data_IF_978488511144
#
_entry.id   IF_978488511144
#
_cell.length_a   1.000
_cell.length_b   1.000
_cell.length_c   1.000
_cell.angle_alpha   90.00
_cell.angle_beta   90.00
_cell.angle_gamma   90.00
#
_symmetry.space_group_name_H-M   'P 1'
#
loop_
_entity.id
_entity.type
_entity.pdbx_description
1 polymer ?
#
# COMPACT_ATOMS: atom_id res chain seq x y z
N UNK A 1 -27.60 37.66 -8.07
CA UNK A 1 -26.72 36.94 -9.52
C UNK A 1 -25.64 36.18 -8.76
N UNK A 2 -26.15 35.42 -8.17
CA UNK A 2 -25.17 33.97 -7.57
C UNK A 2 -24.35 33.53 -8.61
N UNK A 3 -23.01 33.94 -8.98
CA UNK A 3 -22.18 33.03 -9.46
C UNK A 3 -21.69 31.68 -8.77
N UNK A 4 -22.16 31.22 -9.47
CA UNK A 4 -21.50 29.20 -8.92
C UNK A 4 -20.48 28.99 -9.51
N UNK A 5 -19.73 29.27 -9.72
CA UNK A 5 -18.00 28.80 -9.53
C UNK A 5 -17.92 27.27 -9.68
N UNK A 6 -17.91 26.34 -10.76
CA UNK A 6 -17.72 25.19 -10.90
C UNK A 6 -16.04 24.53 -10.16
N UNK A 7 -16.12 24.44 -9.54
CA UNK A 7 -14.60 24.13 -9.14
C UNK A 7 -14.60 22.79 -10.32
N UNK A 8 -14.31 22.72 -11.31
CA UNK A 8 -13.41 21.63 -12.39
C UNK A 8 -12.55 21.19 -11.60
N UNK A 9 -12.64 20.03 -10.91
CA UNK A 9 -12.08 18.60 -10.49
C UNK A 9 -10.95 18.44 -11.38
N UNK A 10 -9.46 18.89 -11.34
CA UNK A 10 -8.70 18.64 -12.61
C UNK A 10 -8.61 17.15 -12.29
N UNK A 11 -8.53 16.14 -13.11
CA UNK A 11 -8.90 14.86 -13.19
C UNK A 11 -6.93 14.57 -12.88
N UNK A 12 -6.22 13.58 -12.02
CA UNK A 12 -4.94 13.61 -11.68
C UNK A 12 -4.78 12.95 -13.37
N UNK A 13 -3.44 13.18 -13.54
CA UNK A 13 -2.42 12.38 -15.18
C UNK A 13 -2.27 10.86 -14.45
N UNK A 14 -3.06 10.53 -14.01
CA UNK A 14 -2.84 8.72 -13.81
C UNK A 14 -2.53 7.58 -15.33
N UNK A 15 -1.38 6.84 -14.58
CA UNK A 15 -0.35 7.06 -13.57
C UNK A 15 0.31 8.05 -13.59
N UNK A 16 0.51 8.47 -12.53
CA UNK A 16 1.28 9.50 -12.46
C UNK A 16 2.80 9.86 -12.38
N UNK A 17 3.44 7.94 -12.19
CA UNK A 17 4.89 7.70 -12.80
C UNK A 17 5.02 6.88 -13.98
N UNK A 18 5.57 7.71 -14.61
CA UNK A 18 5.30 6.66 -16.46
C UNK A 18 6.99 6.16 -17.19
N UNK A 19 7.53 6.50 -16.37
CA UNK A 19 9.06 6.17 -16.89
C UNK A 19 9.58 4.90 -16.25
N UNK A 20 8.58 4.44 -15.93
CA UNK A 20 8.98 2.77 -15.15
C UNK A 20 7.82 2.30 -14.25
N UNK A 21 7.11 1.01 -14.66
CA UNK A 21 6.47 0.12 -13.78
C UNK A 21 6.52 0.27 -12.21
N UNK A 22 5.62 0.53 -11.78
CA UNK A 22 5.61 0.26 -10.18
C UNK A 22 4.37 -0.13 -9.36
N UNK A 23 4.27 -0.54 -8.40
CA UNK A 23 2.89 -1.38 -7.70
C UNK A 23 3.28 -0.83 -6.43
N UNK A 24 1.99 -1.06 -5.59
CA UNK A 24 1.59 -1.29 -4.00
C UNK A 24 2.10 -0.06 -3.30
N UNK A 25 1.59 1.02 -3.75
CA UNK A 25 1.94 2.48 -2.93
C UNK A 25 1.84 3.20 -1.71
N UNK A 26 2.65 2.85 -1.00
CA UNK A 26 2.33 3.76 0.60
C UNK A 26 2.41 4.99 0.27
N UNK A 27 1.99 5.33 0.84
CA UNK A 27 1.83 7.00 0.72
C UNK A 27 2.31 7.32 1.73
N UNK A 28 2.84 8.52 2.23
CA UNK A 28 2.76 9.02 3.56
C UNK A 28 3.23 10.57 3.25
N UNK A 29 3.22 11.67 4.45
CA UNK A 29 3.35 12.70 4.44
C UNK A 29 3.96 13.32 5.69
N UNK A 30 5.35 13.37 5.29
CA UNK A 30 6.08 13.99 6.69
C UNK A 30 6.32 15.55 6.74
N UNK A 31 7.17 15.84 7.88
CA UNK A 31 7.09 17.48 8.65
C UNK A 31 7.54 17.96 7.54
N UNK A 32 8.40 17.66 6.48
CA UNK A 32 8.64 18.90 5.13
C UNK A 32 7.51 19.33 4.70
N UNK A 33 6.25 18.78 4.66
CA UNK A 33 5.06 19.24 3.86
C UNK A 33 4.97 18.43 2.77
N UNK A 34 5.92 17.75 2.45
CA UNK A 34 5.68 16.72 1.42
C UNK A 34 4.94 15.65 1.39
N UNK A 35 4.16 15.37 0.36
CA UNK A 35 4.09 13.52 0.36
C UNK A 35 4.94 13.10 -0.15
N UNK A 36 5.35 11.77 0.72
CA UNK A 36 5.73 10.44 -0.16
C UNK A 36 4.86 9.39 -0.68
N UNK A 37 5.58 8.83 -1.56
CA UNK A 37 5.09 7.01 -1.92
C UNK A 37 6.27 6.31 -2.47
N UNK A 38 6.02 5.12 -1.85
CA UNK A 38 6.83 4.18 -1.48
C UNK A 38 6.70 3.23 -2.21
N UNK A 39 6.87 2.34 -3.72
CA UNK A 39 6.76 1.70 -4.30
C UNK A 39 7.91 0.49 -4.50
N UNK A 40 7.09 -0.87 -5.06
CA UNK A 40 7.66 -1.90 -5.34
C UNK A 40 7.62 -1.22 -6.81
N UNK A 41 9.07 -2.40 -7.78
CA UNK A 41 9.06 -1.87 -8.83
C UNK A 41 8.70 -3.31 -9.63
N UNK A 42 7.99 -2.85 -10.81
CA UNK A 42 7.87 -4.15 -11.79
C UNK A 42 8.27 -4.00 -12.91
N UNK A 43 9.55 -5.47 -13.11
CA UNK A 43 10.38 -5.50 -13.82
C UNK A 43 9.57 -6.34 -15.07
N UNK A 44 10.34 -5.34 -16.67
CA UNK A 44 9.76 -6.48 -18.10
C UNK A 44 10.90 -7.25 -18.67
N UNK A 45 10.83 -8.31 -18.89
CA UNK A 45 9.46 -9.24 -19.13
C UNK A 45 8.69 -9.59 -17.68
N UNK A 46 8.08 -9.39 -17.49
CA UNK A 46 7.24 -9.66 -16.19
C UNK A 46 7.25 -11.35 -15.86
N UNK A 47 7.73 -11.82 -14.40
CA UNK A 47 7.64 -13.18 -14.74
C UNK A 47 6.80 -13.26 -13.16
N UNK A 48 5.53 -12.59 -13.14
CA UNK A 48 4.66 -12.36 -12.18
C UNK A 48 5.72 -10.92 -11.25
N UNK A 49 5.27 -11.47 -9.70
CA UNK A 49 5.95 -10.44 -8.77
C UNK A 49 7.47 -11.00 -8.50
N UNK A 50 8.08 -12.10 -9.04
CA UNK A 50 9.37 -12.87 -8.92
C UNK A 50 10.60 -11.97 -8.92
N UNK A 51 11.00 -11.53 -9.60
CA UNK A 51 11.60 -10.15 -10.06
C UNK A 51 11.73 -9.08 -9.73
N UNK A 52 10.92 -8.56 -8.30
CA UNK A 52 10.81 -7.56 -8.13
C UNK A 52 11.52 -7.19 -6.75
N UNK A 53 12.88 -6.88 -7.13
CA UNK A 53 14.25 -6.68 -6.48
C UNK A 53 14.66 -5.40 -6.01
N UNK A 54 14.32 -4.34 -6.46
CA UNK A 54 13.83 -3.01 -5.56
C UNK A 54 12.79 -2.08 -5.38
N UNK A 55 13.13 -1.05 -4.71
CA UNK A 55 12.70 -0.21 -4.40
C UNK A 55 12.22 1.38 -4.46
N UNK A 56 11.55 1.81 -5.29
CA UNK A 56 11.78 3.58 -5.12
C UNK A 56 10.78 4.85 -4.37
N UNK A 57 11.23 5.42 -4.22
CA UNK A 57 10.71 6.71 -3.50
C UNK A 57 10.35 8.10 -4.38
N UNK A 58 8.89 8.24 -4.63
CA UNK A 58 8.33 9.35 -5.57
C UNK A 58 8.50 10.17 -4.55
N UNK A 59 7.74 11.72 -4.10
CA UNK A 59 7.17 12.43 -3.86
C UNK A 59 6.96 13.82 -4.27
N UNK A 60 5.95 14.54 -3.76
CA UNK A 60 5.09 15.80 -4.09
C UNK A 60 5.26 16.45 -3.73
N UNK A 61 5.07 18.63 -3.87
CA UNK A 61 4.64 19.24 -3.08
C UNK A 61 3.37 19.45 -3.39
N UNK A 62 2.61 19.33 -4.82
CA UNK A 62 1.64 19.92 -5.18
C UNK A 62 0.35 18.71 -5.99
N UNK A 63 0.71 17.34 -5.79
CA UNK A 63 0.19 16.54 -6.33
C UNK A 63 0.17 16.79 -8.03
N UNK A 64 0.83 17.44 -8.67
CA UNK A 64 1.37 17.91 -10.30
C UNK A 64 2.20 17.51 -10.41
N UNK A 65 3.65 17.61 -9.90
CA UNK A 65 4.78 17.86 -9.94
C UNK A 65 5.63 16.80 -9.24
N UNK A 66 6.44 15.90 -10.05
CA UNK A 66 6.31 14.47 -9.21
C UNK A 66 8.18 14.23 -8.93
N UNK A 67 8.74 13.97 -7.95
CA UNK A 67 10.34 14.00 -7.64
C UNK A 67 10.36 12.16 -7.71
N UNK A 68 11.27 11.77 -8.71
CA UNK A 68 11.79 10.48 -8.47
C UNK A 68 12.84 10.61 -7.43
N UNK A 69 12.97 9.89 -6.30
CA UNK A 69 14.71 9.71 -4.98
C UNK A 69 15.90 8.89 -5.93
N UNK A 70 14.81 7.77 -6.94
CA UNK A 70 15.39 6.57 -7.19
C UNK A 70 15.38 5.12 -6.11
N UNK A 71 16.08 4.71 -6.43
CA UNK A 71 16.48 3.47 -5.89
C UNK A 71 16.91 3.75 -4.21
N UNK A 72 16.28 3.37 -3.02
CA UNK A 72 16.41 2.85 -1.63
C UNK A 72 16.67 1.79 -1.15
N UNK A 73 16.25 1.20 -1.88
CA UNK A 73 16.79 -0.41 -1.41
C UNK A 73 16.82 -1.60 -2.07
N UNK A 74 17.46 -2.58 -2.51
CA UNK A 74 17.62 -3.93 -3.02
C UNK A 74 17.79 -5.15 -2.67
N UNK A 75 16.98 -6.27 -2.99
CA UNK A 75 17.28 -7.43 -2.68
C UNK A 75 19.07 -7.96 -2.21
N UNK A 76 19.40 -7.69 -3.00
CA UNK A 76 20.93 -7.84 -2.64
C UNK A 76 21.46 -7.10 -1.53
N UNK A 77 21.13 -5.82 -0.86
CA UNK A 77 21.23 -5.40 0.30
C UNK A 77 20.84 -6.40 1.33
N UNK A 78 19.96 -7.31 1.86
CA UNK A 78 19.02 -8.00 2.43
C UNK A 78 20.12 -9.37 2.97
N UNK A 79 20.67 -9.21 3.90
CA UNK A 79 21.99 -10.39 4.47
C UNK A 79 21.01 -11.48 4.41
N UNK A 80 20.07 -11.84 5.05
CA UNK A 80 19.34 -12.87 5.51
C UNK A 80 18.53 -13.17 4.08
N UNK A 81 18.48 -12.29 3.33
CA UNK A 81 16.70 -12.81 2.11
C UNK A 81 17.72 -13.44 1.30
N UNK A 82 16.90 -14.04 0.60
CA UNK A 82 17.05 -15.39 -0.64
C UNK A 82 18.11 -14.68 -1.59
N UNK A 83 19.41 -15.31 -1.74
CA UNK A 83 20.31 -15.51 -2.23
C UNK A 83 20.08 -15.06 -4.09
N UNK A 84 19.25 -15.24 -4.35
CA UNK A 84 18.08 -15.33 -5.89
C UNK A 84 17.62 -13.99 -6.35
N UNK A 85 17.68 -13.47 -5.21
CA UNK A 85 16.68 -12.28 -5.30
C UNK A 85 15.26 -11.81 -5.14
N UNK A 86 14.70 -10.64 -5.76
CA UNK A 86 13.67 -11.24 -6.12
C UNK A 86 12.48 -10.58 -4.80
N UNK A 87 10.96 -10.81 -5.05
CA UNK A 87 9.87 -10.78 -3.83
C UNK A 87 10.42 -9.74 -3.08
N UNK A 88 10.67 -8.44 -3.79
CA UNK A 88 10.46 -7.40 -2.63
C UNK A 88 9.48 -6.46 -2.95
N UNK A 89 8.19 -6.53 -2.05
CA UNK A 89 6.55 -6.58 -2.67
C UNK A 89 6.43 -5.24 -2.01
N UNK A 90 5.30 -5.34 -1.34
CA UNK A 90 4.31 -4.12 -0.94
C UNK A 90 5.29 -3.60 0.36
N UNK A 91 5.55 -2.28 0.39
CA UNK A 91 6.39 -1.67 1.43
C UNK A 91 5.61 -0.96 2.39
N UNK A 92 5.99 -0.44 3.85
CA UNK A 92 5.57 0.79 4.38
C UNK A 92 6.64 1.47 4.89
N UNK A 93 6.51 2.60 5.02
CA UNK A 93 7.44 3.82 6.20
C UNK A 93 6.54 4.40 6.79
N UNK A 94 7.38 4.23 8.06
CA UNK A 94 6.76 4.77 9.01
C UNK A 94 8.34 6.04 9.93
N UNK A 95 7.71 7.13 10.19
CA UNK A 95 9.00 8.14 11.13
C UNK A 95 8.62 7.71 12.65
N UNK A 96 9.47 7.71 13.05
CA UNK A 96 9.29 7.78 15.11
C UNK A 96 10.99 8.13 15.55
N UNK A 97 11.01 9.12 16.40
CA UNK A 97 11.43 9.54 17.26
C UNK A 97 13.15 9.70 16.03
N UNK A 98 12.66 10.66 15.31
CA UNK A 98 13.69 11.33 14.18
C UNK A 98 14.47 10.18 13.47
N UNK A 99 14.01 8.97 13.38
CA UNK A 99 14.43 7.87 12.71
C UNK A 99 13.12 7.28 11.49
N UNK A 100 13.05 7.03 10.00
CA UNK A 100 12.24 6.57 9.06
C UNK A 100 12.64 5.28 9.16
N UNK A 101 11.74 4.59 9.40
CA UNK A 101 11.71 3.01 9.31
C UNK A 101 10.97 2.41 8.19
N UNK A 102 11.71 1.46 7.48
CA UNK A 102 11.13 1.23 6.25
C UNK A 102 10.90 -0.51 6.41
N UNK A 103 9.15 -0.66 5.87
CA UNK A 103 9.40 -2.03 6.12
C UNK A 103 8.93 -2.79 4.91
N UNK A 104 9.32 -4.25 4.44
CA UNK A 104 9.62 -5.17 3.32
C UNK A 104 9.10 -6.04 3.19
N UNK A 105 8.61 -6.95 2.91
CA UNK A 105 8.11 -8.27 2.80
C UNK A 105 9.37 -8.35 1.96
N UNK A 106 10.30 -9.99 2.55
CA UNK A 106 11.13 -10.71 1.74
C UNK A 106 11.23 -11.75 2.27
N UNK A 107 11.51 -12.90 1.21
CA UNK A 107 12.08 -14.56 1.79
C UNK A 107 13.30 -14.66 1.75
N UNK A 108 13.13 -15.46 3.08
CA UNK A 108 14.97 -15.32 3.47
C UNK A 108 15.19 -17.58 2.63
N UNK A 109 14.40 -17.79 2.19
CA UNK A 109 14.72 -19.16 1.26
C UNK A 109 13.39 -19.51 0.59
N UNK A 110 13.37 -21.02 0.33
CA UNK A 110 12.46 -21.25 -1.15
C UNK A 110 11.25 -21.82 -0.55
N UNK A 111 11.14 -21.66 0.43
CA UNK A 111 10.17 -22.61 0.87
C UNK A 111 8.76 -21.31 1.14
N UNK A 112 8.00 -21.45 0.05
CA UNK A 112 7.14 -20.71 0.29
C UNK A 112 6.25 -19.81 1.42
N UNK A 113 5.57 -20.57 2.16
CA UNK A 113 4.33 -20.15 3.56
C UNK A 113 5.45 -19.98 4.62
N UNK A 114 6.49 -20.46 4.82
CA UNK A 114 7.43 -20.40 5.72
C UNK A 114 8.61 -19.34 6.00
N UNK A 115 9.29 -18.77 4.97
CA UNK A 115 9.99 -18.12 5.03
C UNK A 115 9.96 -16.60 4.74
N UNK A 116 9.13 -16.50 4.46
CA UNK A 116 8.50 -14.89 4.38
C UNK A 116 9.04 -14.25 5.26
N UNK A 117 9.63 -13.32 5.82
CA UNK A 117 10.08 -11.77 6.80
C UNK A 117 9.59 -10.62 6.38
N UNK A 118 9.31 -9.81 7.34
CA UNK A 118 9.21 -8.43 6.99
C UNK A 118 10.17 -7.75 7.72
N UNK A 119 11.44 -7.45 6.50
CA UNK A 119 12.13 -6.98 6.83
C UNK A 119 12.03 -5.05 7.23
N UNK A 120 13.28 -5.14 8.56
CA UNK A 120 13.24 -3.51 8.60
C UNK A 120 14.69 -2.64 7.85
N UNK A 121 14.44 -1.31 7.60
CA UNK A 121 15.39 -0.64 7.08
C UNK A 121 15.39 0.60 7.69
N UNK A 122 16.41 1.34 8.12
CA UNK A 122 16.35 2.33 8.91
C UNK A 122 17.32 3.67 8.16
N UNK A 123 16.88 4.52 8.35
CA UNK A 123 17.45 6.36 7.56
C UNK A 123 17.11 7.31 8.32
N UNK A 124 17.77 8.48 8.69
CA UNK A 124 17.84 9.90 8.48
C UNK A 124 16.85 10.42 7.79
N UNK A 125 17.06 10.22 6.47
CA UNK A 125 16.09 10.70 5.24
C UNK A 125 14.87 9.89 4.92
N UNK A 126 13.74 10.35 4.75
CA UNK A 126 12.72 9.69 3.88
C UNK A 126 12.67 8.97 2.71
N UNK A 127 13.93 9.82 1.76
CA UNK A 127 14.01 9.20 0.96
C UNK A 127 15.37 8.52 -0.23
N UNK A 128 16.30 8.12 0.93
CA UNK A 128 17.70 7.66 1.26
C UNK A 128 18.78 6.95 1.93
N UNK A 129 19.67 6.34 2.12
CA UNK A 129 20.67 5.88 3.14
C UNK A 129 19.43 5.33 3.84
N UNK A 130 19.06 4.03 3.22
CA UNK A 130 18.20 3.39 3.86
C UNK A 130 19.25 1.72 4.40
N UNK A 131 19.63 1.81 5.44
CA UNK A 131 20.50 0.23 6.00
C UNK A 131 19.42 -0.57 6.46
N UNK A 132 19.58 -2.00 6.05
CA UNK A 132 18.69 -3.19 6.83
C UNK A 132 19.29 -3.28 8.03
N UNK A 133 18.70 -3.17 9.38
CA UNK A 133 18.76 -3.60 10.73
C UNK A 133 18.19 -5.08 10.89
N UNK A 134 17.88 -5.79 10.08
CA UNK A 134 17.02 -7.30 10.32
C UNK A 134 15.79 -7.48 9.67
N UNK A 135 15.12 -7.93 10.55
CA UNK A 135 13.30 -8.02 10.42
C UNK A 135 12.46 -7.99 11.87
N UNK A 136 11.18 -7.95 11.40
CA UNK A 136 10.37 -7.66 13.31
C UNK A 136 10.56 -9.26 13.63
N UNK A 137 10.82 -9.60 14.60
CA UNK A 137 10.77 -10.43 15.25
C UNK A 137 9.23 -10.94 16.21
N UNK A 138 8.72 -11.47 16.32
CA UNK A 138 7.16 -12.20 15.90
C UNK A 138 6.28 -11.82 15.43
N UNK A 139 7.04 -11.56 13.94
CA UNK A 139 6.09 -11.25 12.75
C UNK A 139 5.70 -12.57 12.08
N UNK A 140 4.76 -12.81 11.66
CA UNK A 140 4.61 -14.34 10.76
C UNK A 140 5.04 -14.47 9.61
N UNK A 141 5.26 -15.45 8.95
CA UNK A 141 5.36 -15.59 7.78
C UNK A 141 4.60 -15.14 6.53
N UNK A 142 3.89 -14.06 6.60
CA UNK A 142 2.94 -13.06 5.46
C UNK A 142 3.98 -12.21 4.76
N UNK A 143 3.16 -10.60 4.49
CA UNK A 143 3.28 -10.35 3.54
C UNK A 143 2.87 -9.33 4.49
N UNK A 144 2.85 -8.28 3.26
CA UNK A 144 2.21 -7.06 2.84
C UNK A 144 2.08 -5.90 4.48
N UNK A 145 3.10 -5.46 5.33
CA UNK A 145 3.25 -5.10 6.13
C UNK A 145 2.83 -3.71 6.38
N UNK A 146 1.96 -3.18 7.20
CA UNK A 146 1.27 -1.81 7.22
C UNK A 146 1.43 -1.51 8.54
N UNK A 147 2.38 -0.33 8.91
CA UNK A 147 2.57 0.30 10.75
C UNK A 147 1.54 1.50 10.75
N UNK A 148 0.65 1.88 11.95
CA UNK A 148 -0.09 2.45 12.16
C UNK A 148 0.62 3.41 13.40
N UNK A 149 0.88 4.48 13.31
CA UNK A 149 1.23 4.83 14.97
C UNK A 149 0.23 5.75 14.97
N UNK A 150 -0.50 5.53 16.28
CA UNK A 150 -1.44 6.23 16.68
C UNK A 150 -0.71 7.71 17.57
N UNK A 151 -2.45 8.70 17.79
CA UNK A 151 -1.82 9.83 18.34
C UNK A 151 -1.26 9.87 20.14
N UNK A 152 -1.06 8.63 20.37
CA UNK A 152 -0.67 8.04 21.64
C UNK A 152 0.85 7.83 21.74
N UNK A 153 1.19 7.57 20.31
CA UNK A 153 2.88 7.43 19.55
C UNK A 153 2.57 5.77 20.11
N UNK A 154 1.91 5.30 20.47
CA UNK A 154 1.79 3.48 20.13
C UNK A 154 1.86 3.43 19.15
N UNK A 155 2.54 2.37 18.50
CA UNK A 155 3.03 1.77 17.26
C UNK A 155 2.12 0.54 16.82
N UNK A 156 1.16 0.29 15.79
CA UNK A 156 1.00 -0.77 15.96
C UNK A 156 1.13 -1.39 14.42
N UNK A 157 1.41 -2.93 14.00
CA UNK A 157 1.95 -3.65 13.36
C UNK A 157 0.64 -4.56 12.67
N UNK A 158 0.29 -4.10 11.28
CA UNK A 158 -0.23 -5.33 10.47
C UNK A 158 0.38 -5.65 9.63
N UNK A 159 -0.46 -7.34 9.53
CA UNK A 159 0.79 -7.74 7.94
C UNK A 159 -0.85 -8.51 7.02
N UNK A 160 -0.55 -9.13 6.47
CA UNK A 160 -1.55 -10.10 5.46
C UNK A 160 -0.90 -10.63 4.29
N UNK A 161 -1.91 -11.55 4.00
CA UNK A 161 -1.57 -12.37 3.08
C UNK A 161 -2.55 -13.44 2.79
N UNK A 162 -3.29 -13.89 1.94
CA UNK A 162 -3.64 -15.61 1.66
C UNK A 162 -4.87 -15.85 2.43
N UNK A 163 -5.77 -14.04 2.39
CA UNK A 163 -7.10 -14.03 3.21
C UNK A 163 -7.11 -14.12 5.02
N UNK A 164 -5.85 -13.76 5.25
CA UNK A 164 -5.36 -13.61 6.52
C UNK A 164 -4.87 -12.28 7.24
N UNK A 165 -5.76 -11.36 7.85
CA UNK A 165 -5.31 -10.30 8.18
C UNK A 165 -4.28 -10.12 9.72
N UNK A 166 -3.34 -10.35 10.12
CA UNK A 166 -3.17 -10.25 11.58
C UNK A 166 -2.45 -8.80 11.87
N UNK A 167 -2.93 -8.74 13.00
CA UNK A 167 -2.04 -6.96 13.54
C UNK A 167 -1.59 -7.33 15.12
N UNK A 168 -0.65 -6.70 15.58
CA UNK A 168 -0.10 -6.39 17.46
C UNK A 168 0.24 -5.49 17.63
N UNK A 169 0.72 -4.61 18.65
CA UNK A 169 1.63 -3.97 18.93
C UNK A 169 3.10 -4.16 18.65
N UNK A 170 3.69 -2.93 18.47
CA UNK A 170 5.34 -3.09 18.28
C UNK A 170 5.54 -2.42 19.74
N UNK A 171 6.68 -3.03 19.74
CA UNK A 171 8.11 -2.15 20.63
C UNK A 171 8.29 -0.78 20.25
N UNK A 172 8.77 -0.31 21.18
CA UNK A 172 9.46 1.08 20.95
C UNK A 172 10.62 0.68 20.18
N UNK A 173 11.22 -0.08 20.34
CA UNK A 173 12.46 -0.11 19.13
C UNK A 173 11.62 -0.37 17.57
N UNK A 174 10.43 -0.96 17.37
CA UNK A 174 9.84 -0.45 16.10
C UNK A 174 10.10 -2.02 15.02
N UNK A 175 10.62 -2.95 16.06
CA UNK A 175 11.51 -4.26 15.46
C UNK A 175 10.93 -5.59 16.34
N UNK A 176 10.14 -5.32 16.98
CA UNK A 176 9.50 -6.64 17.82
C UNK A 176 8.47 -6.19 18.09
N UNK A 177 7.45 -7.35 17.74
CA UNK A 177 5.96 -7.37 18.23
C UNK A 177 5.68 -7.51 19.97
N UNK A 178 4.98 -6.90 20.70
CA UNK A 178 4.54 -6.86 21.92
C UNK A 178 3.40 -7.38 22.40
N UNK A 179 3.74 -8.97 22.61
CA UNK A 179 3.06 -9.98 22.96
C UNK A 179 3.03 -11.11 21.26
N UNK A 180 1.60 -11.08 21.09
CA UNK A 180 1.30 -11.95 20.03
C UNK A 180 0.42 -11.50 18.81
N UNK A 181 0.73 -11.56 17.43
CA UNK A 181 -0.56 -11.37 16.59
C UNK A 181 -1.90 -11.98 16.98
N UNK A 182 -2.97 -10.95 16.26
CA UNK A 182 -4.20 -11.12 16.86
C UNK A 182 -4.63 -11.17 15.11
N UNK A 183 -5.41 -12.32 15.38
CA UNK A 183 -6.40 -12.32 13.89
C UNK A 183 -7.68 -10.95 13.58
N UNK A 184 -7.41 -10.15 12.51
CA UNK A 184 -8.46 -9.21 12.91
C UNK A 184 -9.66 -9.47 12.00
N UNK A 185 -10.73 -9.85 12.68
CA UNK A 185 -12.03 -10.10 12.67
C UNK A 185 -13.25 -9.21 12.10
N UNK A 186 -13.69 -9.65 11.69
CA UNK A 186 -14.72 -8.39 11.06
C UNK A 186 -14.47 -7.95 9.29
N UNK A 187 -13.22 -8.37 8.99
CA UNK A 187 -13.02 -8.14 7.28
C UNK A 187 -13.42 -9.02 6.64
N UNK A 188 -14.47 -8.82 6.01
CA UNK A 188 -15.37 -9.60 5.15
C UNK A 188 -14.46 -9.57 3.60
N UNK A 189 -14.17 -11.21 3.35
CA UNK A 189 -13.70 -10.81 1.87
C UNK A 189 -12.04 -11.01 1.87
N UNK A 190 -11.65 -10.28 3.12
CA UNK A 190 -10.27 -10.03 3.13
C UNK A 190 -9.16 -11.14 2.12
N UNK A 191 -8.37 -10.31 1.57
CA UNK A 191 -7.28 -11.03 0.72
C UNK A 191 -5.86 -10.40 1.30
N UNK A 192 -5.53 -9.29 0.97
CA UNK A 192 -4.29 -8.61 1.18
C UNK A 192 -4.26 -6.81 1.21
N UNK A 193 -3.14 -6.18 1.37
CA UNK A 193 -3.07 -5.09 1.40
C UNK A 193 -3.54 -4.39 2.14
N UNK A 194 -3.45 -4.39 3.64
CA UNK A 194 -3.73 -3.66 4.73
C UNK A 194 -3.19 -2.45 5.09
N UNK A 195 -3.97 -1.51 4.60
CA UNK A 195 -3.35 -0.17 5.67
C UNK A 195 -4.78 0.71 6.48
N UNK A 196 -4.21 1.50 7.62
CA UNK A 196 -4.83 1.74 8.61
C UNK A 196 -4.70 3.43 8.54
N UNK A 197 -5.82 3.98 8.66
CA UNK A 197 -5.95 5.44 8.88
C UNK A 197 -6.52 5.80 10.09
N UNK A 198 -6.87 7.27 10.46
CA UNK A 198 -7.77 7.56 11.19
C UNK A 198 -8.91 8.59 10.90
N UNK A 199 -10.13 9.07 10.56
CA UNK A 199 -10.60 10.17 10.44
C UNK A 199 -11.98 10.08 11.58
N UNK A 200 -12.03 11.08 11.71
CA UNK A 200 -13.22 11.79 12.79
C UNK A 200 -12.93 11.07 14.21
N UNK A 201 -12.10 10.43 15.00
CA UNK A 201 -11.88 9.51 15.79
C UNK A 201 -12.06 8.12 15.55
N UNK A 202 -12.50 7.53 14.50
CA UNK A 202 -12.69 5.97 13.94
C UNK A 202 -11.48 5.27 13.22
N UNK A 203 -10.99 4.27 13.35
CA UNK A 203 -9.84 3.72 12.41
C UNK A 203 -10.48 2.92 11.46
N UNK A 204 -10.11 3.03 10.38
CA UNK A 204 -10.53 2.56 9.04
C UNK A 204 -9.20 1.64 8.55
N UNK A 205 -9.56 0.40 8.30
CA UNK A 205 -8.66 -0.09 7.47
C UNK A 205 -9.26 -0.56 6.52
N UNK A 206 -7.98 -0.33 5.18
CA UNK A 206 -9.03 -0.49 3.89
C UNK A 206 -8.15 -1.93 3.30
N UNK A 207 -8.06 -2.59 2.44
CA UNK A 207 -7.38 -3.91 2.18
C UNK A 207 -8.17 -4.08 0.42
N UNK A 208 -7.27 -5.35 -0.07
CA UNK A 208 -7.67 -5.73 -1.08
C UNK A 208 -8.55 -6.59 -0.68
N UNK A 209 -10.01 -6.87 -1.90
CA UNK A 209 -10.61 -8.18 -1.75
C UNK A 209 -10.01 -9.64 -2.62
N UNK A 210 -10.62 -10.38 -2.41
CA UNK A 210 -9.73 -11.79 -3.16
C UNK A 210 -10.66 -11.49 -4.16
N UNK A 211 -9.41 -12.29 -5.58
CA UNK A 211 -9.56 -12.07 -6.63
C UNK A 211 -9.76 -13.71 -7.70
N UNK A 212 -10.00 -14.40 -6.55
CA UNK A 212 -10.29 -15.85 -6.97
C UNK A 212 -11.60 -16.16 -8.37
N UNK A 213 -10.80 -16.83 -9.01
CA UNK A 213 -11.97 -16.92 -9.86
C UNK A 213 -13.04 -17.53 -9.55
N UNK A 214 -13.53 -17.89 -8.49
CA UNK A 214 -14.32 -19.17 -8.11
C UNK A 214 -15.52 -17.93 -7.53
N UNK A 215 -15.27 -16.44 -7.40
CA UNK A 215 -15.71 -15.62 -6.51
C UNK A 215 -17.74 -15.79 -6.54
N UNK A 216 -18.17 -15.24 -5.47
CA UNK A 216 -19.80 -15.97 -5.31
C UNK A 216 -20.78 -15.04 -6.06
N UNK A 217 -19.80 -13.52 -6.71
CA UNK A 217 -21.14 -12.65 -7.12
C UNK A 217 -21.00 -13.32 -8.79
N UNK A 218 -19.91 -14.19 -9.38
CA UNK A 218 -19.51 -14.09 -11.00
C UNK A 218 -18.66 -13.44 -11.24
N UNK A 219 -18.12 -12.59 -11.01
CA UNK A 219 -17.27 -11.26 -11.77
C UNK A 219 -15.34 -12.13 -11.30
N UNK A 220 -15.24 -12.38 -12.24
CA UNK A 220 -13.80 -12.74 -12.47
C UNK A 220 -12.72 -12.12 -12.29
N UNK A 221 -11.41 -12.39 -11.67
CA UNK A 221 -10.61 -11.72 -11.16
C UNK A 221 -10.59 -10.22 -10.54
N UNK A 222 -11.59 -10.30 -10.02
CA UNK A 222 -12.08 -8.93 -8.71
C UNK A 222 -10.92 -9.12 -7.84
N UNK A 223 -10.39 -7.47 -7.73
CA UNK A 223 -9.31 -7.08 -7.10
C UNK A 223 -9.75 -5.81 -6.23
N UNK A 224 -11.15 -5.37 -5.67
CA UNK A 224 -11.48 -4.54 -5.61
C UNK A 224 -10.50 -4.11 -4.23
N UNK A 225 -11.01 -2.36 -3.75
CA UNK A 225 -10.67 -2.09 -2.55
C UNK A 225 -11.88 -2.34 -1.61
N UNK A 226 -12.16 -2.52 -0.08
CA UNK A 226 -12.73 -2.78 0.59
C UNK A 226 -12.35 -1.90 1.39
N UNK A 227 -13.43 -1.56 2.67
CA UNK A 227 -12.63 -0.87 4.19
C UNK A 227 -13.68 -1.56 5.13
N UNK A 228 -12.98 -1.56 6.62
CA UNK A 228 -13.88 -1.26 7.53
C UNK A 228 -13.33 -0.52 8.15
N UNK A 229 -14.44 -0.41 9.67
CA UNK A 229 -14.54 0.97 10.29
C UNK A 229 -14.37 0.18 12.00
N UNK A 230 -13.48 0.86 12.99
CA UNK A 230 -13.92 0.69 14.72
C UNK A 230 -13.71 1.72 15.21
N UNK A 231 -13.63 1.24 16.59
CA UNK A 231 -13.27 2.41 17.41
C UNK A 231 -11.67 2.01 17.99
N UNK A 232 -11.13 0.96 17.68
CA UNK A 232 -9.82 0.55 18.41
C UNK A 232 -9.37 -0.12 17.10
N UNK A 233 -7.92 0.45 16.83
CA UNK A 233 -6.46 0.16 15.96
C UNK A 233 -6.88 -1.34 15.99
N UNK A 234 -7.62 -2.44 16.29
CA UNK A 234 -7.25 -3.51 17.35
C UNK A 234 -8.72 -4.04 16.96
N UNK A 235 -9.70 -3.83 16.08
CA UNK A 235 -10.75 -3.69 15.71
C UNK A 235 -11.65 -4.06 17.33
N UNK A 236 -12.97 -5.13 17.66
CA UNK A 236 -13.11 -5.41 16.23
C UNK A 236 -13.48 -4.87 14.89
N UNK A 237 -13.85 -5.09 13.90
CA UNK A 237 -13.55 -3.94 12.58
C UNK A 237 -15.25 -4.54 12.44
N UNK A 238 -16.01 -3.46 11.54
CA UNK A 238 -17.62 -4.00 10.93
C UNK A 238 -16.80 -3.31 9.30
N UNK A 239 -17.22 -4.35 8.69
CA UNK A 239 -17.07 -4.23 7.01
C UNK A 239 -18.40 -3.30 6.89
N UNK A 240 -17.25 -2.04 6.06
CA UNK A 240 -18.28 -1.23 5.40
C UNK A 240 -18.26 -1.01 4.18
N UNK A 241 -17.55 -2.43 2.92
CA UNK A 241 -18.45 -2.56 1.82
C UNK A 241 -17.08 -2.20 1.12
N UNK A 242 -17.24 -1.99 -0.36
CA UNK A 242 -16.51 -1.93 -1.52
C UNK A 242 -16.42 -0.07 -1.50
N UNK A 243 -15.05 0.47 -1.28
CA UNK A 243 -15.14 2.41 -1.63
C UNK A 243 -14.33 2.01 -3.35
N UNK A 244 -13.65 1.26 -3.88
CA UNK A 244 -13.33 1.66 -5.39
C UNK A 244 -13.54 -0.30 -6.21
N UNK A 245 -13.69 0.45 -7.32
CA UNK A 245 -13.89 -0.97 -8.10
C UNK A 245 -12.75 -1.74 -8.68
N UNK A 246 -13.03 -2.60 -9.63
CA UNK A 246 -11.62 -3.83 -10.06
C UNK A 246 -10.57 -2.64 -10.73
N UNK A 247 -9.22 -2.66 -10.76
CA UNK A 247 -8.58 -2.31 -12.13
C UNK A 247 -8.15 -3.38 -12.71
N UNK A 248 -6.78 -2.63 -13.71
CA UNK A 248 -6.77 -4.13 -14.98
C UNK A 248 -5.74 -4.53 -14.68
N UNK A 249 -5.12 -4.84 -13.45
CA UNK A 249 -3.91 -5.53 -12.87
C UNK A 249 -4.33 -6.72 -12.36
N UNK A 250 -3.39 -7.34 -12.14
CA UNK A 250 -3.73 -8.97 -11.55
C UNK A 250 -4.24 -8.96 -9.91
N UNK A 251 -3.66 -7.94 -9.35
CA UNK A 251 -3.75 -7.69 -7.78
C UNK A 251 -4.27 -5.81 -7.46
N UNK A 252 -4.67 -5.45 -6.68
CA UNK A 252 -4.93 -4.06 -6.32
C UNK A 252 -3.98 -3.70 -4.90
N UNK A 253 -3.22 -2.66 -4.72
CA UNK A 253 -2.78 -2.33 -3.43
C UNK A 253 -2.83 -0.96 -3.31
N UNK A 254 -3.24 -0.33 -2.03
CA UNK A 254 -3.44 0.88 -1.98
C UNK A 254 -3.39 1.68 -0.23
N UNK A 255 -3.26 2.73 -0.03
CA UNK A 255 -2.97 3.40 0.72
C UNK A 255 -4.61 4.80 0.84
N UNK A 256 -4.24 5.10 1.59
CA UNK A 256 -5.09 6.68 2.01
C UNK A 256 -5.07 7.60 2.78
N UNK A 257 -4.55 8.49 2.63
CA UNK A 257 -3.63 9.71 3.18
C UNK A 257 -4.17 11.16 3.04
N UNK A 258 -4.22 11.82 4.15
CA UNK A 258 -4.60 13.36 4.12
C UNK A 258 -3.70 14.24 3.88
N UNK A 259 -3.68 14.92 2.24
CA UNK A 259 -2.69 15.86 2.53
C UNK A 259 -3.24 17.20 1.82
N UNK A 260 -2.35 18.34 2.33
CA UNK A 260 -3.19 19.66 2.00
C UNK A 260 -4.89 19.92 2.38
N UNK A 261 -5.51 19.45 3.33
CA UNK A 261 -6.79 19.27 3.53
C UNK A 261 -7.38 18.12 3.02
N UNK A 262 -7.17 17.66 2.26
CA UNK A 262 -7.71 16.59 1.43
C UNK A 262 -7.20 15.35 1.61
N UNK A 263 -8.16 14.37 1.26
CA UNK A 263 -7.84 13.17 1.35
C UNK A 263 -7.68 12.44 0.24
N UNK A 264 -7.08 10.99 -0.30
CA UNK A 264 -6.11 10.66 -1.56
C UNK A 264 -6.51 9.48 -1.04
N UNK A 265 -6.56 8.68 -2.23
CA UNK A 265 -6.42 7.35 -2.35
C UNK A 265 -5.69 6.44 -3.44
N UNK A 266 -4.80 6.23 -2.69
CA UNK A 266 -3.65 5.90 -4.32
C UNK A 266 -3.86 4.38 -4.09
N UNK A 267 -3.34 3.55 -5.23
CA UNK A 267 -3.60 2.61 -5.80
C UNK A 267 -2.59 1.52 -7.05
N UNK A 268 -3.26 0.68 -7.54
CA UNK A 268 -2.52 0.38 -8.98
C UNK A 268 -3.32 0.00 -10.16
N UNK A 269 -2.97 0.07 -11.73
CA UNK A 269 -3.35 -0.45 -12.68
C UNK A 269 -2.31 -0.74 -13.65
N UNK A 270 -2.74 -1.56 -14.58
CA UNK A 270 -1.72 -1.75 -15.66
C UNK A 270 -1.97 -0.96 -16.93
N UNK A 271 -2.76 0.27 -16.63
CA UNK A 271 -2.58 1.23 -17.58
C UNK A 271 -1.41 1.98 -18.49
N UNK A 272 -0.03 2.20 -17.74
CA UNK A 272 0.89 2.39 -18.57
C UNK A 272 1.45 1.37 -19.68
N UNK A 273 1.82 -0.16 -19.54
CA UNK A 273 1.61 -1.11 -20.09
C UNK A 273 0.53 -1.19 -21.06
N UNK A 274 -0.26 -0.87 -21.27
CA UNK A 274 -1.75 -0.78 -22.24
C UNK A 274 -1.31 0.33 -23.10
N UNK A 275 -1.10 1.01 -22.74
CA UNK A 275 -0.72 2.78 -23.32
C UNK A 275 0.78 2.18 -23.91
N UNK A 276 1.87 1.60 -23.24
CA UNK A 276 2.85 1.37 -24.33
C UNK A 276 3.16 0.39 -25.31
N UNK A 277 1.80 -0.28 -25.22
CA UNK A 277 1.16 -1.51 -26.56
C UNK A 277 1.41 -2.92 -26.19
N UNK A 278 2.06 -2.90 -24.88
CA UNK A 278 2.88 -4.11 -24.45
C UNK A 278 1.73 -4.60 -22.95
N UNK A 279 0.56 -4.39 -22.77
CA UNK A 279 -0.65 -4.42 -21.91
C UNK A 279 -0.07 -5.99 -21.58
N UNK A 280 0.59 -6.11 -20.01
CA UNK A 280 0.58 -7.03 -19.42
C UNK A 280 -0.23 -6.88 -17.63
N UNK A 281 -0.84 -7.86 -17.31
CA UNK A 281 -1.48 -7.24 -15.96
C UNK A 281 -0.46 -7.25 -14.74
N UNK A 282 0.49 -7.90 -15.10
CA UNK A 282 1.99 -7.50 -13.76
C UNK A 282 2.96 -6.74 -14.06
N UNK A 283 2.37 -5.74 -15.16
CA UNK A 283 3.09 -4.39 -15.38
C UNK A 283 2.63 -3.25 -14.43
N UNK A 284 2.64 -3.38 -13.59
CA UNK A 284 1.68 -2.60 -13.01
C UNK A 284 2.40 -0.41 -12.74
N UNK A 285 1.52 0.22 -12.30
CA UNK A 285 1.63 1.64 -12.75
C UNK A 285 0.94 2.14 -11.45
N UNK A 286 1.52 3.05 -10.44
CA UNK A 286 0.95 3.43 -9.33
C UNK A 286 -0.09 4.84 -9.93
N UNK A 287 -1.24 4.61 -9.08
CA UNK A 287 -2.00 5.87 -9.49
C UNK A 287 -3.08 6.81 -8.54
N UNK A 288 -3.41 7.80 -7.99
CA UNK A 288 -3.77 8.57 -7.61
C UNK A 288 -5.19 9.32 -7.47
N UNK A 289 -6.53 9.52 -7.01
CA UNK A 289 -7.44 9.82 -6.73
C UNK A 289 -7.92 10.30 -5.50
N UNK A 290 -8.83 11.23 -5.80
CA UNK A 290 -9.64 11.76 -4.53
C UNK A 290 -10.53 10.65 -3.68
N UNK A 291 -10.15 10.88 -2.46
CA UNK A 291 -10.86 10.18 -1.48
C UNK A 291 -11.90 11.13 -0.96
N UNK A 292 -13.40 11.02 -0.68
CA UNK A 292 -14.03 11.88 -0.35
C UNK A 292 -15.24 10.93 1.10
N UNK A 293 -15.84 11.60 2.14
CA UNK A 293 -16.42 10.90 2.89
C UNK A 293 -17.73 11.39 2.90
N UNK A 294 -18.76 10.96 2.99
CA UNK A 294 -20.27 10.97 3.70
C UNK A 294 -20.35 11.92 4.90
N UNK A 295 -21.36 12.27 5.54
CA UNK A 295 -21.62 12.81 6.43
C UNK A 295 -21.30 11.85 7.83
N UNK A 296 -21.46 10.79 7.63
CA UNK A 296 -21.92 9.69 8.21
C UNK A 296 -20.45 8.66 8.62
N UNK A 297 -19.13 9.23 8.02
CA UNK A 297 -18.01 8.54 7.77
C UNK A 297 -17.87 7.70 6.69
N UNK A 298 -18.54 7.05 6.13
CA UNK A 298 -18.84 5.81 5.46
C UNK A 298 -18.15 6.92 4.14
N UNK A 299 -16.70 6.05 3.50
CA UNK A 299 -16.15 6.66 1.84
C UNK A 299 -16.90 6.45 1.01
N UNK A 300 -17.11 7.56 0.51
CA UNK A 300 -17.62 7.82 -1.13
C UNK A 300 -17.11 6.92 -2.14
N UNK A 301 -17.34 5.88 -2.76
CA UNK A 301 -16.68 5.28 -3.99
C UNK A 301 -15.86 5.76 -4.69
N UNK A 302 -14.76 5.70 -5.11
CA UNK A 302 -13.75 6.44 -5.04
C UNK A 302 -13.70 6.82 -7.08
N UNK A 303 -13.90 7.51 -7.56
CA UNK A 303 -13.85 7.83 -9.14
C UNK A 303 -12.28 7.75 -9.38
N UNK A 304 -12.23 5.98 -10.25
CA UNK A 304 -11.17 5.93 -11.11
C UNK A 304 -10.45 6.71 -11.98
N UNK A 305 -9.49 7.55 -11.94
CA UNK A 305 -8.77 8.39 -13.48
C UNK A 305 -8.01 7.69 -14.28
N UNK A 306 -7.69 7.66 -15.59
CA UNK A 306 -6.86 7.48 -16.13
C UNK A 306 -6.84 5.45 -16.66
N UNK A 307 -7.71 5.25 -16.39
CA UNK A 307 -8.72 3.94 -17.11
C UNK A 307 -8.86 4.03 -18.59
N UNK A 308 -8.23 2.92 -19.12
CA UNK A 308 -8.92 3.35 -20.45
C UNK A 308 -10.14 2.31 -20.97
N UNK A 309 -10.78 3.47 -21.23
CA UNK A 309 -12.34 2.70 -21.50
C UNK A 309 -11.98 2.10 -23.09
N UNK A 310 -12.00 0.97 -23.03
CA UNK A 310 -11.85 -0.45 -24.12
C UNK A 310 -12.66 -1.61 -23.82
N UNK A 311 -12.56 -1.94 -25.00
CA UNK A 311 -13.92 -2.63 -24.92
C UNK A 311 -13.58 -4.29 -23.75
N UNK A 312 -14.22 -4.89 -22.43
CA UNK A 312 -13.97 -5.64 -21.90
C UNK A 312 -13.91 -6.91 -21.93
#
# INVERSE_FOLDING_TARGET
>A
MTLFFATHLQAQDNPFIKHMYTADPSARVWADGRLYVYASHDIAPPQGCDLMDQYHVFSTADMKTWTDHGEILRASQVPWGRKEGGFMWAPDCVYKNGTYYFYFPHPSGTEWNKTWKIGVATSKSPAKDFVVQGYVKGAEALIDPHIFIDDDGQAYFYQGGGGVCKAGKLKDNMMEIDGELQKMEGLEDFHEASWVHKYNGKYYLSYSDNHDENWKDGVKGDNRMRYAVSDSPMGPWKSMGIYMDPTNSYTNHGSIVKFKGKWYAFYHNSELSQKNGEFNDWLRSICVDRLEYNKDGSIKKVKQTGLLTGPK
#
